data_IF_499364722871
#
_entry.id   IF_499364722871
#
_cell.length_a   1.000
_cell.length_b   1.000
_cell.length_c   1.000
_cell.angle_alpha   90.00
_cell.angle_beta   90.00
_cell.angle_gamma   90.00
#
_symmetry.space_group_name_H-M   'P 1'
#
loop_
_entity.id
_entity.type
_entity.pdbx_description
1 polymer ?
#
# COMPACT_ATOMS: atom_id res chain seq x y z
N UNK A 1 9.69 -37.12 12.10
CA UNK A 1 9.10 -36.77 13.03
C UNK A 1 7.82 -36.39 13.82
N UNK A 2 7.59 -37.16 14.28
CA UNK A 2 6.11 -36.70 14.53
C UNK A 2 5.98 -35.40 15.90
N UNK A 3 5.65 -34.54 15.62
CA UNK A 3 5.33 -33.29 16.56
C UNK A 3 4.11 -34.17 16.84
N UNK A 4 4.26 -34.34 18.07
CA UNK A 4 2.57 -34.07 18.94
C UNK A 4 2.30 -32.78 18.34
N UNK A 5 0.88 -32.66 18.10
CA UNK A 5 0.12 -31.72 18.01
C UNK A 5 0.10 -30.55 19.06
N UNK A 6 0.86 -29.62 19.65
CA UNK A 6 0.92 -28.79 20.55
C UNK A 6 -0.74 -28.27 20.92
N UNK A 7 -1.56 -29.07 22.07
CA UNK A 7 -2.75 -28.38 22.23
C UNK A 7 -2.76 -27.29 22.65
N UNK A 8 -3.94 -26.71 21.68
CA UNK A 8 -3.99 -24.92 22.39
C UNK A 8 -4.57 -24.89 24.08
N UNK A 9 -4.13 -23.63 24.58
CA UNK A 9 -4.39 -23.45 26.02
C UNK A 9 -6.44 -23.23 26.12
N UNK A 10 -6.49 -22.48 24.61
CA UNK A 10 -8.13 -22.67 24.58
C UNK A 10 -8.41 -22.06 22.87
N UNK A 11 -9.18 -22.53 23.23
CA UNK A 11 -10.02 -22.75 21.54
C UNK A 11 -11.48 -22.43 21.49
N UNK A 12 -11.73 -21.47 21.12
CA UNK A 12 -13.51 -21.03 20.86
C UNK A 12 -13.66 -19.88 20.59
N UNK A 13 -15.30 -19.53 20.68
CA UNK A 13 -15.88 -18.41 19.76
C UNK A 13 -15.79 -16.95 20.74
N UNK A 14 -16.10 -16.08 19.97
CA UNK A 14 -15.60 -14.42 20.61
C UNK A 14 -16.09 -14.68 22.20
N UNK A 15 -17.03 -14.83 22.06
CA UNK A 15 -18.27 -14.66 23.30
C UNK A 15 -16.97 -15.66 24.71
N UNK A 16 -16.65 -16.93 24.73
CA UNK A 16 -16.17 -17.87 25.22
C UNK A 16 -14.61 -17.24 25.32
N UNK A 17 -14.20 -16.85 24.61
CA UNK A 17 -12.59 -16.19 23.86
C UNK A 17 -12.30 -15.11 25.10
N UNK A 18 -13.71 -14.67 25.40
CA UNK A 18 -14.17 -13.01 26.19
C UNK A 18 -14.16 -13.09 27.25
N UNK A 19 -14.55 -14.41 28.10
CA UNK A 19 -14.58 -14.46 29.00
C UNK A 19 -13.26 -15.45 29.65
N UNK A 20 -12.51 -15.69 28.49
CA UNK A 20 -11.24 -17.11 29.30
C UNK A 20 -10.28 -15.68 29.13
N UNK A 21 -10.14 -14.75 28.54
CA UNK A 21 -9.24 -13.37 28.35
C UNK A 21 -9.41 -12.83 29.28
N UNK A 22 -10.51 -13.23 30.33
CA UNK A 22 -10.96 -12.42 31.94
C UNK A 22 -10.03 -11.56 32.44
N UNK A 23 -10.52 -10.81 33.90
CA UNK A 23 -9.19 -10.17 34.69
C UNK A 23 -8.25 -10.65 34.88
N UNK A 24 -7.46 -12.78 34.89
CA UNK A 24 -6.65 -12.69 34.75
C UNK A 24 -5.70 -13.07 33.82
N UNK A 25 -6.16 -11.93 33.21
CA UNK A 25 -5.03 -11.97 31.89
C UNK A 25 -4.50 -10.64 31.48
N UNK A 26 -4.88 -9.48 32.42
CA UNK A 26 -4.39 -8.36 32.25
C UNK A 26 -2.60 -7.75 32.22
N UNK A 27 -2.50 -8.41 33.30
CA UNK A 27 -0.53 -8.42 32.99
C UNK A 27 0.39 -9.46 32.75
N UNK A 28 -0.87 -10.52 31.48
CA UNK A 28 -0.28 -11.44 30.50
C UNK A 28 0.29 -11.07 29.39
N UNK A 29 1.20 -11.51 28.77
CA UNK A 29 1.26 -11.95 27.21
C UNK A 29 1.13 -12.99 26.86
N UNK A 30 -0.03 -13.27 25.74
CA UNK A 30 -0.21 -14.21 25.23
C UNK A 30 -0.01 -14.06 23.94
N UNK A 31 0.41 -15.52 22.82
CA UNK A 31 0.19 -15.66 21.78
C UNK A 31 -1.07 -16.56 21.12
N UNK A 32 -1.47 -16.01 19.95
CA UNK A 32 -2.70 -16.28 19.65
C UNK A 32 -2.78 -16.73 18.06
N UNK A 33 -3.78 -17.40 17.68
CA UNK A 33 -3.99 -17.56 16.65
C UNK A 33 -5.43 -17.29 15.89
N UNK A 34 -5.65 -16.27 14.92
CA UNK A 34 -7.29 -16.63 14.24
C UNK A 34 -7.23 -17.70 13.36
N UNK A 35 -8.52 -18.00 13.63
CA UNK A 35 -8.77 -19.31 12.29
C UNK A 35 -10.06 -18.81 11.91
N UNK A 36 -10.06 -19.81 10.52
CA UNK A 36 -11.62 -19.42 9.47
C UNK A 36 -12.55 -20.10 10.54
N UNK A 37 -13.79 -20.37 9.96
CA UNK A 37 -14.82 -21.31 10.51
C UNK A 37 -14.34 -22.97 10.93
N UNK A 38 -13.67 -23.08 9.51
CA UNK A 38 -13.32 -24.59 9.79
C UNK A 38 -12.32 -24.91 10.36
N UNK A 39 -11.97 -23.49 11.17
CA UNK A 39 -10.33 -24.21 11.77
C UNK A 39 -8.98 -23.62 10.80
N UNK A 40 -9.36 -23.37 9.76
CA UNK A 40 -7.80 -23.13 8.92
C UNK A 40 -7.25 -21.77 9.69
N UNK A 41 -6.09 -21.63 9.91
CA UNK A 41 -5.45 -21.06 10.44
C UNK A 41 -5.43 -19.55 9.47
N UNK A 42 -5.32 -18.48 9.77
CA UNK A 42 -5.63 -17.42 8.80
C UNK A 42 -4.25 -15.94 9.84
N UNK A 43 -4.47 -15.96 10.66
CA UNK A 43 -3.66 -14.94 11.41
C UNK A 43 -2.96 -15.42 12.88
N UNK A 44 -1.58 -14.99 12.70
CA UNK A 44 -1.11 -15.62 14.39
C UNK A 44 -0.64 -13.82 14.72
N UNK A 45 -0.68 -13.85 16.27
CA UNK A 45 -0.27 -12.54 16.88
C UNK A 45 0.49 -12.70 18.05
N UNK A 46 0.77 -11.64 18.92
CA UNK A 46 0.99 -11.90 19.88
C UNK A 46 -0.04 -10.31 20.56
N UNK A 47 -0.59 -10.57 22.17
CA UNK A 47 -1.08 -9.73 22.68
C UNK A 47 -1.20 -9.71 24.16
N UNK A 48 -1.58 -8.76 24.96
CA UNK A 48 -2.08 -8.36 26.13
C UNK A 48 -3.86 -8.06 26.27
N UNK A 49 -4.27 -8.57 27.15
CA UNK A 49 -5.72 -7.99 27.68
C UNK A 49 -6.42 -8.52 26.56
N UNK A 50 -7.22 -8.00 25.29
CA UNK A 50 -8.35 -8.45 24.74
C UNK A 50 -7.67 -7.92 23.34
N UNK A 51 -6.34 -7.49 23.26
CA UNK A 51 -5.95 -7.46 21.88
C UNK A 51 -6.44 -8.38 20.84
N UNK A 52 -6.33 -9.92 21.27
CA UNK A 52 -6.89 -10.89 20.04
C UNK A 52 -8.11 -10.36 19.33
N UNK A 53 -9.05 -10.17 20.37
CA UNK A 53 -10.88 -9.45 20.14
C UNK A 53 -10.56 -8.23 18.97
N UNK A 54 -9.62 -7.31 19.48
CA UNK A 54 -9.70 -5.93 19.22
C UNK A 54 -9.58 -6.22 17.44
N UNK A 55 -9.19 -6.90 16.81
CA UNK A 55 -8.97 -7.00 15.49
C UNK A 55 -10.40 -7.38 14.37
N UNK A 56 -11.41 -7.47 15.22
CA UNK A 56 -13.00 -7.35 14.56
C UNK A 56 -12.72 -5.88 14.59
N UNK A 57 -13.15 -5.52 15.25
CA UNK A 57 -13.43 -3.90 15.71
C UNK A 57 -12.13 -3.01 14.98
N UNK A 58 -11.07 -3.34 14.65
CA UNK A 58 -10.47 -3.01 13.35
C UNK A 58 -11.01 -2.92 11.86
N UNK A 59 -11.10 -4.49 11.99
CA UNK A 59 -11.70 -4.95 10.47
C UNK A 59 -13.05 -3.99 10.37
N UNK A 60 -13.64 -3.86 11.10
CA UNK A 60 -15.32 -3.27 10.86
C UNK A 60 -15.36 -1.63 10.42
N UNK A 61 -14.02 -0.99 11.48
CA UNK A 61 -14.47 0.72 11.64
C UNK A 61 -13.62 1.46 10.28
N UNK A 62 -13.41 0.31 8.77
CA UNK A 62 -12.66 0.99 7.98
C UNK A 62 -11.36 2.24 8.29
N UNK A 63 -10.56 1.75 9.46
CA UNK A 63 -9.58 2.96 9.81
C UNK A 63 -8.33 2.93 9.32
N UNK A 64 -8.28 4.68 8.47
CA UNK A 64 -7.01 5.01 7.94
C UNK A 64 -6.30 4.90 8.61
N UNK A 65 -6.00 3.92 10.23
CA UNK A 65 -4.84 3.71 10.85
C UNK A 65 -3.56 3.23 10.34
N UNK A 66 -1.90 3.84 10.35
CA UNK A 66 -1.45 3.24 9.85
C UNK A 66 -0.54 1.88 10.33
N UNK A 67 -1.26 1.37 11.02
CA UNK A 67 -1.15 0.29 11.65
C UNK A 67 -1.98 -0.99 11.35
N UNK A 68 -2.68 -0.88 10.62
CA UNK A 68 -3.99 -1.73 10.46
C UNK A 68 -3.16 -3.17 9.09
N UNK A 69 -3.58 -4.20 9.30
CA UNK A 69 -3.12 -5.09 8.05
C UNK A 69 -4.26 -5.15 7.20
N UNK A 70 -4.03 -5.08 6.27
CA UNK A 70 -5.05 -5.24 5.41
C UNK A 70 -5.98 -6.52 4.83
N UNK A 71 -4.90 -7.49 4.78
CA UNK A 71 -4.96 -8.89 4.52
C UNK A 71 -5.71 -9.13 5.35
N UNK A 72 -5.58 -9.14 6.31
CA UNK A 72 -5.95 -9.81 7.72
C UNK A 72 -7.27 -9.28 7.94
N UNK A 73 -7.22 -7.74 7.93
CA UNK A 73 -9.13 -7.23 7.77
C UNK A 73 -10.01 -7.37 6.41
N UNK A 74 -9.62 -8.08 5.25
CA UNK A 74 -10.67 -8.27 4.28
C UNK A 74 -10.92 -9.60 4.40
N UNK A 75 -9.82 -11.00 5.36
CA UNK A 75 -10.19 -12.16 5.65
C UNK A 75 -11.05 -11.74 6.54
N UNK A 76 -11.45 -11.34 7.81
CA UNK A 76 -12.18 -10.94 9.06
C UNK A 76 -14.13 -10.42 7.69
N UNK A 77 -13.55 -9.65 7.43
CA UNK A 77 -14.76 -8.99 6.84
C UNK A 77 -15.61 -10.38 5.92
N UNK A 78 -14.30 -10.78 4.97
CA UNK A 78 -15.23 -11.73 4.12
C UNK A 78 -16.13 -13.24 5.11
N UNK A 79 -15.10 -13.15 6.09
CA UNK A 79 -15.99 -14.20 7.45
C UNK A 79 -17.33 -13.29 7.18
N UNK A 80 -17.39 -12.57 7.84
CA UNK A 80 -19.19 -12.00 8.45
C UNK A 80 -20.04 -11.70 7.60
N UNK A 81 -19.27 -11.11 5.78
CA UNK A 81 -20.26 -11.26 5.03
C UNK A 81 -20.65 -12.46 4.24
N UNK A 82 -19.93 -13.73 5.33
CA UNK A 82 -20.54 -15.07 4.69
C UNK A 82 -21.37 -15.61 6.03
N UNK A 83 -21.72 -14.93 7.02
CA UNK A 83 -22.59 -15.54 8.71
C UNK A 83 -21.31 -16.32 8.89
N UNK A 84 -20.26 -16.08 9.14
CA UNK A 84 -19.23 -17.18 9.44
C UNK A 84 -18.96 -16.13 10.99
N UNK A 85 -18.45 -16.75 11.65
CA UNK A 85 -17.45 -16.52 13.06
C UNK A 85 -16.13 -16.85 13.03
N UNK A 86 -15.08 -16.32 13.68
CA UNK A 86 -13.64 -16.31 13.87
C UNK A 86 -13.48 -17.10 14.72
N UNK A 87 -13.01 -18.32 14.78
CA UNK A 87 -12.54 -19.15 15.89
C UNK A 87 -11.05 -18.63 16.31
N UNK A 88 -10.80 -18.23 17.84
CA UNK A 88 -9.91 -17.70 18.55
C UNK A 88 -9.21 -19.20 19.18
N UNK A 89 -8.34 -18.80 18.65
CA UNK A 89 -7.05 -20.23 19.42
C UNK A 89 -5.66 -19.36 20.19
N UNK A 90 -5.68 -19.63 21.39
CA UNK A 90 -4.92 -19.19 22.79
C UNK A 90 -3.95 -20.26 22.68
N UNK A 91 -2.47 -19.73 22.35
CA UNK A 91 -1.45 -21.33 22.42
C UNK A 91 -0.52 -21.32 23.22
N UNK A 92 -0.20 -20.20 23.80
CA UNK A 92 0.47 -19.98 25.09
C UNK A 92 0.02 -18.54 26.29
N UNK A 93 0.30 -18.62 26.97
CA UNK A 93 0.81 -17.25 28.39
C UNK A 93 2.00 -16.92 28.51
N UNK A 94 2.44 -15.93 28.95
CA UNK A 94 3.89 -15.44 29.68
C UNK A 94 3.69 -14.64 30.27
N UNK A 95 4.46 -14.51 31.49
CA UNK A 95 4.46 -13.42 32.30
C UNK A 95 5.07 -11.95 32.02
N UNK A 96 5.12 -11.17 32.76
CA UNK A 96 4.97 -9.74 32.03
C UNK A 96 6.08 -9.81 31.86
N UNK A 97 7.25 -9.95 31.74
CA UNK A 97 9.00 -10.12 31.85
C UNK A 97 9.15 -10.87 30.60
N UNK A 98 8.39 -11.78 30.60
CA UNK A 98 8.81 -12.51 29.50
C UNK A 98 8.47 -12.51 27.82
N UNK A 99 8.20 -11.20 27.66
CA UNK A 99 7.88 -10.77 26.23
C UNK A 99 8.54 -11.13 24.84
N UNK A 100 9.71 -11.17 25.64
CA UNK A 100 10.80 -11.74 24.48
C UNK A 100 10.61 -12.95 23.95
N UNK A 101 10.04 -13.98 25.16
CA UNK A 101 9.51 -15.55 24.65
C UNK A 101 8.34 -15.80 23.97
N UNK A 102 7.42 -14.45 24.29
CA UNK A 102 6.12 -14.62 23.87
C UNK A 102 6.69 -14.28 22.15
N UNK A 103 7.26 -13.63 21.80
CA UNK A 103 7.52 -12.59 20.16
C UNK A 103 8.23 -13.68 19.70
N UNK A 104 9.15 -14.45 20.38
CA UNK A 104 9.73 -15.32 19.92
C UNK A 104 8.90 -17.06 19.35
N UNK A 105 7.74 -17.06 19.73
CA UNK A 105 6.62 -18.29 20.00
C UNK A 105 5.95 -17.56 18.65
N UNK A 106 5.93 -16.39 18.48
CA UNK A 106 5.01 -15.53 17.42
C UNK A 106 5.47 -15.99 15.99
N UNK A 107 6.87 -15.84 16.35
CA UNK A 107 7.53 -16.21 14.99
C UNK A 107 7.62 -17.43 14.74
N UNK A 108 7.92 -18.09 15.70
CA UNK A 108 7.78 -19.87 15.45
C UNK A 108 6.21 -20.54 14.91
N UNK A 109 5.26 -19.77 15.58
CA UNK A 109 4.34 -19.97 14.52
C UNK A 109 3.74 -19.46 13.53
N UNK A 110 4.38 -18.53 13.02
CA UNK A 110 4.33 -17.75 11.76
C UNK A 110 4.85 -18.41 10.93
N UNK A 111 6.21 -18.98 10.86
CA UNK A 111 7.11 -20.29 10.47
C UNK A 111 6.62 -21.18 9.94
N UNK A 112 6.09 -21.78 11.23
CA UNK A 112 5.08 -23.20 11.32
C UNK A 112 4.13 -23.18 10.31
N UNK A 113 3.49 -22.31 10.09
CA UNK A 113 2.00 -22.17 9.04
C UNK A 113 2.03 -21.50 7.75
N UNK A 114 3.63 -20.79 8.05
CA UNK A 114 3.80 -20.14 6.27
C UNK A 114 3.02 -18.66 6.15
N UNK A 115 3.74 -17.73 5.80
CA UNK A 115 2.58 -16.88 5.12
C UNK A 115 2.64 -16.60 4.14
N UNK A 116 1.31 -16.34 3.52
CA UNK A 116 0.63 -16.54 1.84
C UNK A 116 1.67 -15.68 0.77
N UNK A 117 2.86 -14.69 1.13
CA UNK A 117 3.80 -14.66 0.37
C UNK A 117 5.26 -15.87 0.45
N UNK A 118 5.36 -16.57 1.50
CA UNK A 118 6.50 -17.74 1.15
C UNK A 118 5.34 -19.48 1.08
N UNK A 119 4.06 -18.95 0.67
CA UNK A 119 3.55 -20.32 -0.17
C UNK A 119 2.38 -21.10 1.09
N UNK A 120 2.89 -20.08 2.37
CA UNK A 120 1.53 -20.42 3.64
C UNK A 120 0.21 -19.52 3.43
N UNK A 121 -0.61 -20.06 4.70
CA UNK A 121 -1.52 -19.70 4.94
C UNK A 121 -2.07 -18.40 5.54
N UNK A 122 -1.12 -18.06 6.08
CA UNK A 122 -1.16 -16.63 7.20
C UNK A 122 -1.51 -15.47 6.23
N UNK A 123 -1.94 -14.47 6.76
CA UNK A 123 -1.93 -13.01 6.56
C UNK A 123 -0.73 -11.69 6.91
N UNK A 124 -0.46 -12.43 8.24
CA UNK A 124 1.00 -11.64 8.53
C UNK A 124 1.93 -10.79 7.24
N UNK A 125 1.96 -9.52 7.81
CA UNK A 125 2.82 -8.90 6.87
C UNK A 125 4.28 -9.07 7.07
N UNK A 126 4.59 -9.37 8.44
CA UNK A 126 6.21 -9.55 9.09
C UNK A 126 6.68 -11.31 9.43
N UNK A 127 7.18 -11.57 9.41
CA UNK A 127 7.28 -12.59 10.08
C UNK A 127 7.62 -13.31 11.54
N UNK A 128 7.05 -12.39 12.32
CA UNK A 128 7.31 -12.15 13.78
C UNK A 128 8.65 -11.34 14.18
N UNK A 129 8.45 -11.22 15.73
CA UNK A 129 9.79 -10.42 16.32
C UNK A 129 9.27 -8.63 15.84
N UNK A 130 8.58 -8.30 16.13
CA UNK A 130 7.89 -6.78 16.55
C UNK A 130 8.57 -5.81 15.21
N UNK A 131 8.90 -4.46 16.09
CA UNK A 131 9.01 -3.39 15.20
C UNK A 131 10.90 -3.93 14.18
N UNK A 132 11.50 -5.01 15.04
CA UNK A 132 12.33 -5.32 14.08
C UNK A 132 12.65 -6.32 13.27
N UNK A 133 11.18 -6.79 12.48
CA UNK A 133 11.29 -7.75 11.56
C UNK A 133 10.98 -7.24 10.19
N UNK A 134 12.12 -7.02 9.82
CA UNK A 134 12.30 -7.05 8.30
C UNK A 134 11.26 -7.80 7.23
N UNK A 135 10.43 -6.55 7.03
CA UNK A 135 9.26 -6.97 6.01
C UNK A 135 9.59 -7.93 4.74
N UNK A 136 8.81 -8.84 4.64
CA UNK A 136 8.82 -9.89 3.78
C UNK A 136 9.96 -9.52 2.17
N UNK A 137 10.80 -10.32 2.26
CA UNK A 137 11.49 -10.12 0.48
C UNK A 137 10.44 -9.35 -0.42
N UNK A 138 9.63 -10.70 -0.76
CA UNK A 138 8.25 -10.63 -1.76
C UNK A 138 7.35 -9.24 -1.21
N UNK A 139 7.51 -9.04 -0.29
CA UNK A 139 6.50 -8.10 0.32
C UNK A 139 7.19 -6.25 -0.13
N UNK A 140 8.48 -6.36 0.05
CA UNK A 140 9.54 -5.42 -0.07
C UNK A 140 9.54 -5.63 -1.61
N UNK A 141 9.83 -6.61 -2.34
CA UNK A 141 9.87 -7.03 -3.80
C UNK A 141 8.47 -6.32 -4.12
N UNK A 142 7.44 -6.79 -4.06
CA UNK A 142 6.04 -6.53 -4.59
C UNK A 142 5.62 -4.71 -4.26
N UNK A 143 6.22 -4.45 -2.93
CA UNK A 143 5.89 -2.82 -2.96
C UNK A 143 7.07 -2.18 -3.87
N UNK A 144 8.03 -2.85 -3.64
CA UNK A 144 9.13 -2.24 -4.73
C UNK A 144 8.42 -1.97 -6.21
N UNK A 145 8.01 -3.05 -6.92
CA UNK A 145 7.94 -3.47 -8.17
C UNK A 145 6.64 -2.64 -8.15
N UNK A 146 5.48 -2.24 -7.36
CA UNK A 146 4.41 -1.94 -7.65
C UNK A 146 4.94 -0.23 -7.11
N UNK A 147 5.41 0.39 -6.67
CA UNK A 147 6.17 1.61 -6.42
C UNK A 147 6.98 1.98 -7.56
N UNK A 148 7.76 1.18 -8.03
CA UNK A 148 8.75 1.65 -9.25
C UNK A 148 9.07 0.55 -10.75
N UNK A 149 8.75 -0.84 -9.80
CA UNK A 149 8.85 -1.79 -10.96
C UNK A 149 7.89 -2.45 -12.11
N UNK A 150 7.93 -3.50 -12.73
CA UNK A 150 7.03 -4.01 -13.83
C UNK A 150 5.96 -5.13 -13.08
N UNK A 151 5.08 -4.53 -12.93
CA UNK A 151 4.41 -6.08 -12.34
C UNK A 151 3.73 -6.60 -13.11
N UNK A 152 4.23 -8.84 -13.63
CA UNK A 152 3.59 -9.63 -14.56
C UNK A 152 2.19 -9.51 -14.29
N UNK A 153 1.61 -9.14 -13.14
CA UNK A 153 0.30 -9.22 -13.39
C UNK A 153 -0.97 -8.38 -13.43
N UNK A 154 -0.27 -7.11 -13.49
CA UNK A 154 -1.03 -5.82 -14.03
C UNK A 154 -0.39 -5.52 -14.92
N UNK A 155 -0.95 -5.46 -16.00
CA UNK A 155 -0.10 -5.05 -17.13
C UNK A 155 -0.57 -3.06 -17.62
N UNK A 156 -1.21 -2.49 -16.96
CA UNK A 156 -1.89 -1.54 -17.02
C UNK A 156 -0.69 -0.60 -16.09
N UNK A 157 -0.56 -0.87 -14.81
CA UNK A 157 0.30 -0.84 -13.71
C UNK A 157 2.28 -0.78 -14.28
N UNK A 158 2.09 -1.60 -15.10
CA UNK A 158 3.45 -1.97 -15.43
C UNK A 158 3.85 -0.83 -16.75
N UNK A 159 2.66 -0.61 -17.49
CA UNK A 159 3.01 0.65 -18.77
C UNK A 159 3.02 1.76 -18.09
N UNK A 160 2.24 2.06 -17.09
CA UNK A 160 2.99 3.41 -16.64
C UNK A 160 4.10 3.74 -15.55
N UNK A 161 4.65 2.37 -14.89
CA UNK A 161 5.80 2.62 -14.12
C UNK A 161 7.07 2.52 -15.55
N UNK A 162 7.04 1.47 -16.74
CA UNK A 162 7.47 2.01 -17.81
C UNK A 162 8.04 3.54 -17.84
N UNK A 163 7.05 4.09 -18.31
CA UNK A 163 6.27 4.77 -19.07
C UNK A 163 6.86 6.01 -18.03
N UNK A 164 6.95 6.13 -16.37
CA UNK A 164 7.36 6.61 -15.80
C UNK A 164 8.72 6.80 -15.60
N UNK A 165 9.56 5.73 -15.83
CA UNK A 165 10.59 5.20 -15.84
C UNK A 165 11.50 5.67 -16.82
N UNK A 166 10.87 6.20 -18.21
CA UNK A 166 11.44 6.88 -19.28
C UNK A 166 11.66 8.63 -18.98
N UNK A 167 11.57 8.65 -17.72
CA UNK A 167 11.70 10.40 -17.30
C UNK A 167 12.78 10.22 -16.20
N UNK A 168 12.71 9.40 -15.80
CA UNK A 168 14.25 8.82 -14.45
C UNK A 168 13.82 7.82 -13.08
N UNK A 169 15.00 7.68 -12.62
CA UNK A 169 14.51 6.35 -11.55
C UNK A 169 13.31 7.84 -10.29
N UNK A 170 11.90 6.93 -9.76
CA UNK A 170 11.42 7.31 -8.76
C UNK A 170 11.43 6.28 -8.05
N UNK A 171 11.46 6.95 -6.50
CA UNK A 171 10.78 5.61 -5.37
C UNK A 171 9.37 5.47 -5.00
N UNK A 172 9.04 6.18 -5.50
CA UNK A 172 7.29 5.79 -5.58
C UNK A 172 6.63 6.34 -7.06
N UNK A 173 5.97 5.55 -7.79
CA UNK A 173 5.00 5.85 -8.73
C UNK A 173 3.89 7.06 -8.68
N UNK A 174 4.19 8.10 -9.26
CA UNK A 174 3.05 9.35 -9.15
C UNK A 174 1.82 9.52 -9.79
N UNK A 175 1.77 8.40 -10.93
CA UNK A 175 0.50 7.86 -11.85
C UNK A 175 0.02 6.81 -11.72
N UNK A 176 -1.28 6.44 -11.80
CA UNK A 176 -1.95 5.35 -11.62
C UNK A 176 -3.07 4.99 -12.72
N UNK A 177 -3.53 4.23 -12.81
CA UNK A 177 -4.57 3.92 -14.08
C UNK A 177 -5.92 4.33 -13.25
N UNK A 178 -6.90 5.04 -14.24
CA UNK A 178 -7.95 5.07 -13.41
C UNK A 178 -8.70 3.85 -13.35
N UNK A 179 -8.84 3.06 -14.41
CA UNK A 179 -9.39 1.66 -14.02
C UNK A 179 -9.26 0.92 -12.86
N UNK A 180 -8.31 1.37 -11.55
CA UNK A 180 -7.57 0.87 -10.46
C UNK A 180 -7.94 2.08 -9.52
N UNK A 181 -8.33 3.47 -10.12
CA UNK A 181 -7.78 4.40 -9.03
C UNK A 181 -9.19 5.27 -8.71
N UNK A 182 -9.83 5.33 -7.64
CA UNK A 182 -10.83 6.93 -7.58
C UNK A 182 -10.25 8.08 -6.98
N UNK A 183 -10.01 9.10 -7.96
CA UNK A 183 -10.12 10.32 -7.87
C UNK A 183 -10.97 11.14 -7.05
N UNK A 184 -10.05 11.56 -6.00
CA UNK A 184 -11.09 12.35 -5.22
C UNK A 184 -10.68 13.82 -5.57
N UNK A 185 -10.95 14.90 -5.22
CA UNK A 185 -10.42 16.68 -4.91
C UNK A 185 -9.33 16.33 -4.79
N UNK A 186 -8.45 17.47 -5.23
CA UNK A 186 -6.82 17.69 -4.68
C UNK A 186 -6.80 18.77 -3.75
N UNK A 187 -6.56 18.36 -2.94
CA UNK A 187 -6.57 19.28 -1.56
C UNK A 187 -4.62 19.50 -0.95
N UNK A 188 -4.73 20.52 -0.86
CA UNK A 188 -3.40 20.85 -0.24
C UNK A 188 -2.64 20.14 1.02
N UNK A 189 -1.65 19.64 0.96
CA UNK A 189 -0.84 18.60 2.24
C UNK A 189 -0.96 19.11 3.52
N UNK A 190 -1.65 18.35 4.65
CA UNK A 190 -0.97 18.64 5.83
C UNK A 190 0.09 18.60 6.17
N UNK A 191 1.11 17.50 5.39
CA UNK A 191 2.33 17.28 5.43
C UNK A 191 3.23 18.20 5.75
N UNK A 192 4.53 18.77 6.78
CA UNK A 192 5.39 19.70 6.17
C UNK A 192 6.73 18.78 5.08
N UNK A 193 6.25 19.83 3.85
CA UNK A 193 7.27 19.62 2.98
C UNK A 193 7.33 20.94 2.06
N UNK A 194 8.73 21.65 2.11
CA UNK A 194 8.88 22.87 1.80
C UNK A 194 9.46 23.00 -0.19
N UNK A 195 10.06 22.07 -0.71
CA UNK A 195 10.60 21.61 -1.25
C UNK A 195 9.93 21.16 -2.97
N UNK A 196 9.80 21.31 -4.10
CA UNK A 196 9.57 20.71 -5.07
C UNK A 196 10.69 19.47 -5.36
N UNK A 197 10.38 18.02 -5.87
CA UNK A 197 11.07 17.11 -5.90
C UNK A 197 10.44 16.57 -7.97
N UNK A 198 12.18 15.80 -7.94
CA UNK A 198 11.81 14.99 -8.84
C UNK A 198 10.46 14.17 -9.58
N UNK A 199 9.93 13.64 -8.24
CA UNK A 199 8.51 12.82 -8.49
C UNK A 199 7.34 13.65 -9.05
N UNK A 200 7.84 14.91 -8.29
CA UNK A 200 6.80 15.51 -8.47
C UNK A 200 6.40 16.19 -9.98
N UNK A 201 8.02 16.99 -10.51
CA UNK A 201 7.72 17.29 -11.90
C UNK A 201 8.04 16.30 -12.96
N UNK A 202 8.22 14.92 -12.99
CA UNK A 202 7.89 13.64 -13.39
C UNK A 202 6.60 13.49 -13.64
N UNK A 203 5.60 13.76 -12.50
CA UNK A 203 4.36 13.28 -12.18
C UNK A 203 3.30 14.54 -13.93
N UNK A 204 3.91 15.77 -13.31
CA UNK A 204 3.58 16.70 -14.49
C UNK A 204 3.76 16.91 -15.97
N UNK A 205 5.47 16.48 -16.23
CA UNK A 205 5.49 15.84 -17.65
C UNK A 205 4.97 15.12 -18.33
N UNK A 206 4.73 13.45 -17.03
CA UNK A 206 3.94 13.08 -17.75
C UNK A 206 2.73 13.02 -18.52
N UNK A 207 1.81 13.61 -17.70
CA UNK A 207 0.60 14.16 -18.11
C UNK A 207 0.46 14.97 -19.29
N UNK A 208 1.96 16.36 -19.62
CA UNK A 208 1.78 17.18 -20.74
C UNK A 208 2.37 16.54 -21.70
N UNK A 209 3.43 15.19 -21.39
CA UNK A 209 4.15 15.09 -23.24
C UNK A 209 2.80 13.89 -23.53
N UNK A 210 2.07 13.42 -22.75
CA UNK A 210 1.07 12.59 -23.05
C UNK A 210 0.28 13.14 -23.77
N UNK A 211 -0.64 14.39 -23.82
CA UNK A 211 -0.98 15.45 -24.41
C UNK A 211 -0.01 16.22 -25.63
N UNK A 212 0.96 16.25 -25.61
CA UNK A 212 1.88 16.72 -26.94
C UNK A 212 1.96 18.39 -26.11
N UNK A 213 1.90 18.65 -24.83
CA UNK A 213 2.16 20.10 -24.55
C UNK A 213 3.43 20.83 -24.32
N UNK A 214 3.20 21.72 -24.81
CA UNK A 214 4.42 22.88 -24.41
C UNK A 214 4.25 23.25 -23.34
N UNK A 215 5.09 23.67 -22.53
CA UNK A 215 5.30 24.09 -21.07
C UNK A 215 5.75 25.82 -21.07
N UNK A 216 4.66 26.69 -21.75
CA UNK A 216 4.63 28.08 -21.65
C UNK A 216 4.23 28.54 -20.08
N UNK A 217 4.14 29.93 -19.82
CA UNK A 217 3.32 30.65 -18.66
C UNK A 217 1.49 30.22 -19.08
N UNK A 218 1.19 30.09 -17.68
CA UNK A 218 -0.71 29.97 -17.81
C UNK A 218 -0.88 28.42 -18.67
N UNK A 219 0.28 27.87 -19.04
CA UNK A 219 -0.04 25.78 -19.61
C UNK A 219 -0.94 25.52 -18.42
N UNK A 220 -2.23 24.60 -18.85
CA UNK A 220 -3.14 24.22 -17.88
C UNK A 220 -2.87 22.37 -18.37
N UNK A 221 -2.07 21.95 -17.33
CA UNK A 221 -1.70 20.37 -17.75
C UNK A 221 -2.73 19.84 -17.00
N UNK A 222 -3.51 18.57 -18.02
CA UNK A 222 -4.42 17.75 -17.40
C UNK A 222 -4.31 16.90 -16.25
N UNK A 223 -4.96 16.63 -15.31
CA UNK A 223 -4.30 16.07 -13.71
C UNK A 223 -4.95 14.41 -14.92
N UNK A 224 -5.98 13.77 -15.52
CA UNK A 224 -5.67 12.66 -16.47
C UNK A 224 -5.43 12.35 -17.40
N UNK A 225 -4.64 11.41 -18.20
CA UNK A 225 -4.25 11.51 -19.56
C UNK A 225 -4.48 10.12 -20.20
N UNK A 226 -4.22 9.37 -21.73
CA UNK A 226 -4.49 8.09 -21.62
C UNK A 226 -2.50 7.72 -22.31
N UNK A 227 -2.17 7.00 -21.99
CA UNK A 227 -1.14 6.15 -22.67
C UNK A 227 -1.02 4.94 -23.60
N UNK A 228 -0.18 5.53 -24.49
CA UNK A 228 -0.25 4.26 -25.12
C UNK A 228 1.10 3.49 -25.22
N UNK A 229 1.23 2.19 -24.33
CA UNK A 229 2.97 1.62 -24.30
C UNK A 229 3.55 1.31 -25.78
N UNK A 230 5.03 1.59 -25.96
CA UNK A 230 5.55 1.16 -27.43
C UNK A 230 6.01 -0.14 -26.88
N UNK A 231 5.46 -0.77 -28.39
CA UNK A 231 5.59 -2.82 -28.30
C UNK A 231 7.36 -2.77 -28.68
N UNK A 232 8.05 -1.78 -28.81
CA UNK A 232 9.68 -1.83 -29.00
C UNK A 232 10.39 -1.72 -27.96
N UNK A 233 9.82 -1.25 -27.08
CA UNK A 233 10.21 -0.90 -25.41
C UNK A 233 9.66 -1.79 -24.28
N UNK A 234 8.66 -2.84 -24.60
CA UNK A 234 7.86 -3.63 -24.18
C UNK A 234 8.32 -5.10 -23.45
N UNK A 235 8.61 -5.72 -22.28
CA UNK A 235 8.88 -6.81 -21.88
C UNK A 235 7.98 -7.74 -22.39
N UNK A 236 9.08 -8.82 -22.23
CA UNK A 236 8.70 -9.76 -22.98
C UNK A 236 8.04 -10.67 -21.80
N UNK A 237 7.02 -10.97 -22.71
CA UNK A 237 6.10 -12.57 -21.64
C UNK A 237 5.02 -11.44 -20.55
N UNK A 238 4.87 -10.43 -20.78
CA UNK A 238 3.85 -9.55 -20.16
C UNK A 238 3.24 -8.77 -21.07
N UNK A 239 1.97 -9.11 -20.64
CA UNK A 239 0.59 -8.91 -21.60
C UNK A 239 0.65 -7.32 -21.96
N UNK A 240 0.59 -6.83 -22.99
CA UNK A 240 0.49 -5.19 -23.14
C UNK A 240 -1.06 -4.75 -23.66
N UNK A 241 -1.26 -3.51 -22.24
CA UNK A 241 -2.39 -3.16 -23.17
C UNK A 241 -2.37 -2.59 -24.04
N UNK A 242 -3.29 -2.18 -24.87
CA UNK A 242 -3.49 -1.22 -26.37
C UNK A 242 -3.39 0.55 -25.84
N UNK A 243 -4.26 0.51 -24.54
CA UNK A 243 -4.17 2.07 -23.95
C UNK A 243 -4.31 2.16 -22.27
N UNK A 244 -3.81 2.99 -21.80
CA UNK A 244 -3.92 3.46 -20.53
C UNK A 244 -4.68 4.53 -19.50
N UNK A 245 -5.62 4.68 -19.46
CA UNK A 245 -6.40 5.75 -19.15
C UNK A 245 -5.62 6.37 -17.58
N UNK A 246 -5.08 6.86 -17.43
CA UNK A 246 -3.86 7.24 -16.32
C UNK A 246 -4.06 8.78 -15.69
N UNK A 247 -3.91 8.29 -14.41
CA UNK A 247 -4.01 10.19 -13.56
C UNK A 247 -3.35 10.02 -13.01
N UNK A 248 -2.88 11.42 -12.30
CA UNK A 248 -1.77 12.33 -11.30
C UNK A 248 -2.89 11.66 -9.82
N UNK A 249 -1.71 11.04 -9.25
CA UNK A 249 -2.30 10.51 -7.64
C UNK A 249 -2.48 12.00 -6.71
N UNK A 250 -3.82 11.61 -6.32
CA UNK A 250 -3.74 12.64 -4.72
C UNK A 250 -3.05 12.62 -4.29
N UNK A 251 -2.32 11.45 -3.87
CA UNK A 251 -0.82 11.70 -2.87
C UNK A 251 0.36 12.28 -3.64
N UNK A 252 0.75 12.74 -4.82
CA UNK A 252 1.61 13.31 -5.05
C UNK A 252 0.92 14.78 -5.93
N UNK A 253 -0.44 14.92 -6.18
CA UNK A 253 -1.46 16.40 -6.05
C UNK A 253 -1.30 17.38 -5.18
N UNK A 254 -1.85 16.68 -3.86
CA UNK A 254 -1.16 17.14 -2.36
C UNK A 254 -0.35 17.56 -2.50
N UNK A 255 1.02 17.55 -2.30
CA UNK A 255 1.88 18.15 -2.41
C UNK A 255 2.39 18.82 -3.70
N UNK A 256 1.87 19.16 -4.39
CA UNK A 256 2.61 19.73 -5.76
C UNK A 256 2.05 21.00 -5.57
N UNK A 257 0.95 21.10 -5.32
CA UNK A 257 0.03 22.23 -4.38
C UNK A 257 0.67 22.56 -2.85
N UNK A 258 0.85 22.04 -2.44
CA UNK A 258 1.79 22.40 -0.96
C UNK A 258 3.14 22.80 -1.43
N UNK A 259 3.84 22.59 -2.04
CA UNK A 259 4.94 23.56 -2.53
C UNK A 259 4.64 24.19 -3.22
N UNK A 260 3.92 24.70 -4.10
CA UNK A 260 3.45 25.59 -5.13
C UNK A 260 3.90 25.60 -6.44
N UNK A 261 4.21 24.43 -6.81
CA UNK A 261 4.81 23.83 -7.92
C UNK A 261 3.55 24.12 -8.96
N UNK A 262 2.65 23.87 -8.82
CA UNK A 262 1.78 24.10 -9.70
C UNK A 262 0.36 24.63 -8.97
N UNK A 263 -0.50 25.68 -9.97
CA UNK A 263 -2.15 25.58 -8.93
C UNK A 263 -2.88 24.91 -9.58
N UNK A 264 -4.12 24.62 -8.68
CA UNK A 264 -5.11 23.33 -9.33
C UNK A 264 -6.63 24.61 -9.69
N UNK A 265 -6.27 23.63 -10.78
CA UNK A 265 -7.59 24.41 -11.79
C UNK A 265 -8.90 23.59 -11.26
N UNK A 266 -9.20 24.10 -10.76
CA UNK A 266 -10.68 22.72 -10.15
C UNK A 266 -11.97 22.43 -11.26
N UNK A 267 -12.19 21.04 -11.20
CA UNK A 267 -13.64 20.75 -12.17
C UNK A 267 -14.33 20.15 -10.95
N UNK A 268 -15.55 19.69 -11.89
CA UNK A 268 -16.56 19.22 -11.21
C UNK A 268 -16.54 17.68 -10.79
N UNK A 269 -15.79 16.87 -12.20
CA UNK A 269 -15.46 15.41 -11.61
C UNK A 269 -13.86 15.40 -11.38
N UNK A 270 -13.61 14.84 -10.19
CA UNK A 270 -11.88 15.26 -9.75
C UNK A 270 -10.68 14.44 -11.31
N UNK A 271 -10.96 13.50 -11.94
CA UNK A 271 -10.63 13.47 -13.45
C UNK A 271 -9.88 14.26 -14.13
N UNK A 272 -11.20 15.43 -13.81
CA UNK A 272 -10.86 16.74 -15.15
C UNK A 272 -10.09 17.87 -14.72
N UNK A 273 -9.80 17.73 -13.39
CA UNK A 273 -8.89 19.05 -12.62
C UNK A 273 -7.83 19.08 -14.05
N UNK A 274 -6.96 19.81 -13.95
CA UNK A 274 -5.89 20.39 -14.50
C UNK A 274 -5.11 21.48 -13.42
N UNK A 275 -3.58 21.14 -13.72
CA UNK A 275 -2.39 22.51 -12.86
C UNK A 275 -1.91 22.88 -13.86
N UNK A 276 -2.38 24.56 -13.70
CA UNK A 276 -1.61 25.52 -14.15
C UNK A 276 -0.24 25.63 -13.57
N UNK A 277 0.64 25.93 -14.41
CA UNK A 277 1.70 26.66 -13.98
C UNK A 277 2.33 28.02 -14.82
N UNK A 278 2.70 28.88 -13.97
CA UNK A 278 3.17 30.13 -14.65
C UNK A 278 5.04 30.08 -14.71
N UNK A 279 5.36 31.21 -15.11
CA UNK A 279 7.00 30.92 -15.54
C UNK A 279 8.05 30.84 -14.72
N UNK A 280 7.69 31.29 -13.27
CA UNK A 280 8.50 30.49 -11.94
C UNK A 280 8.40 29.23 -11.87
N UNK A 281 7.28 28.55 -11.82
CA UNK A 281 7.05 27.19 -11.84
C UNK A 281 7.27 26.99 -12.82
N UNK A 282 7.43 27.21 -13.85
CA UNK A 282 8.38 26.11 -15.36
C UNK A 282 9.79 26.40 -14.70
N UNK A 283 10.39 27.36 -14.06
CA UNK A 283 11.84 27.51 -14.21
C UNK A 283 12.11 26.77 -13.06
N UNK A 284 11.47 26.78 -11.80
CA UNK A 284 11.69 25.37 -10.80
C UNK A 284 11.89 23.90 -11.37
N UNK A 285 10.99 23.59 -12.22
CA UNK A 285 11.06 22.34 -12.76
C UNK A 285 12.14 22.57 -14.09
N UNK A 286 12.81 23.13 -14.68
CA UNK A 286 13.53 23.56 -15.36
C UNK A 286 14.99 23.14 -14.53
N UNK A 287 14.92 23.58 -13.61
CA UNK A 287 15.86 23.89 -12.42
C UNK A 287 15.65 22.21 -11.76
N UNK A 288 15.15 21.45 -11.39
CA UNK A 288 15.22 20.10 -11.09
C UNK A 288 15.33 18.96 -11.81
N UNK A 289 15.02 19.31 -13.23
CA UNK A 289 14.78 18.01 -13.94
C UNK A 289 16.02 18.27 -15.02
N UNK A 290 16.40 19.70 -15.70
CA UNK A 290 17.46 20.00 -16.35
C UNK A 290 16.60 20.43 -17.59
N UNK A 291 16.89 21.71 -18.08
CA UNK A 291 16.46 21.86 -19.67
C UNK A 291 16.74 21.18 -21.27
N UNK A 292 17.94 20.39 -20.95
CA UNK A 292 17.73 19.74 -22.10
C UNK A 292 16.72 18.10 -22.04
N UNK A 293 16.48 17.82 -20.73
CA UNK A 293 15.52 17.13 -20.55
C UNK A 293 13.79 17.12 -21.12
N UNK A 294 13.90 18.58 -21.19
CA UNK A 294 12.73 19.02 -21.31
C UNK A 294 12.28 19.12 -22.83
N UNK A 295 13.61 19.82 -22.92
CA UNK A 295 13.66 20.22 -24.57
C UNK A 295 13.73 18.32 -25.40
N UNK A 296 14.34 17.68 -25.04
CA UNK A 296 13.79 16.12 -25.90
C UNK A 296 12.77 15.84 -25.51
N UNK A 297 11.89 16.15 -24.78
CA UNK A 297 10.62 15.75 -24.78
C UNK A 297 9.45 16.58 -25.65
N UNK A 298 10.27 17.84 -26.25
CA UNK A 298 9.81 18.69 -26.81
C UNK A 298 8.11 19.86 -25.89
N UNK A 299 9.06 19.76 -24.37
CA UNK A 299 8.03 19.95 -23.32
C UNK A 299 8.37 21.55 -23.05
N UNK A 300 9.87 22.32 -24.16
CA UNK A 300 10.02 24.02 -23.95
C UNK A 300 11.27 23.99 -25.30
#
# INVERSE_FOLDING_TARGET
>A
MNQRAEIPIFEGLRAEAATFLGSSFTDRWYTYVLCRPDGTPFYVGKGSGRRMLEHELEAMRQSLAPRSNPLKCNVIRKIFRQNGQILYRLDRTYAEDQQRDCLLREAALIARYGRIPDGGILTNLAAGLGAEAELHPISRKRHADTLSGVPNKNPERAALNLYLRSFGMVESTCIKPLSQYRPYTSTVSSKPRTQASRRMCYALMASAVAHGMTLEAGAAIPRSFVHRPDPDDWPEGVEMPEAVEAIIENGVSSVILKVGLAELLPASDPKDEAYQMNSSQISILIQIVGRRALELRGLI
#
